data_IF_349568683426
#
_entry.id   IF_349568683426
#
_cell.length_a   1.000
_cell.length_b   1.000
_cell.length_c   1.000
_cell.angle_alpha   90.00
_cell.angle_beta   90.00
_cell.angle_gamma   90.00
#
_symmetry.space_group_name_H-M   'P 1'
#
loop_
_entity.id
_entity.type
_entity.pdbx_description
1 polymer ?
#
# COMPACT_ATOMS: atom_id res chain seq x y z
N UNK A 1 1.15 19.96 2.81
CA UNK A 1 1.62 19.86 4.29
C UNK A 1 3.18 19.11 4.30
N UNK A 2 3.74 19.21 5.02
CA UNK A 2 5.11 19.16 4.89
C UNK A 2 5.25 17.19 5.26
N UNK A 3 6.20 16.50 4.80
CA UNK A 3 6.76 15.21 4.94
C UNK A 3 7.03 14.55 6.35
N UNK A 4 7.25 15.59 7.68
CA UNK A 4 7.55 15.55 8.52
C UNK A 4 5.66 15.35 9.25
N UNK A 5 4.62 16.02 8.68
CA UNK A 5 3.58 15.47 9.79
C UNK A 5 2.80 14.36 9.24
N UNK A 6 2.97 13.59 7.79
CA UNK A 6 3.12 12.25 7.70
C UNK A 6 3.66 11.09 8.69
N UNK A 7 4.90 11.75 8.76
CA UNK A 7 5.46 10.49 9.44
C UNK A 7 4.86 10.84 10.67
N UNK A 8 5.17 11.81 11.36
CA UNK A 8 4.57 12.67 13.02
C UNK A 8 3.12 11.79 13.27
N UNK A 9 2.06 11.38 12.06
CA UNK A 9 1.32 11.31 12.03
C UNK A 9 1.03 9.56 12.09
N UNK A 10 2.12 8.85 11.23
CA UNK A 10 2.17 7.07 11.01
C UNK A 10 2.55 6.94 12.89
N UNK A 11 3.66 7.32 13.25
CA UNK A 11 3.98 7.33 14.33
C UNK A 11 3.12 7.31 15.83
N UNK A 12 2.29 8.16 15.46
CA UNK A 12 1.07 8.37 16.73
C UNK A 12 -0.37 7.73 16.33
N UNK A 13 -0.40 6.94 15.41
CA UNK A 13 -1.01 5.73 15.09
C UNK A 13 -0.45 4.61 15.85
N UNK A 14 0.75 4.33 15.11
CA UNK A 14 1.36 3.32 16.05
C UNK A 14 1.25 3.23 17.31
N UNK A 15 1.78 4.59 17.75
CA UNK A 15 1.55 4.77 19.27
C UNK A 15 0.77 4.89 20.30
N UNK A 16 -0.53 5.88 19.60
CA UNK A 16 -2.29 4.86 19.92
C UNK A 16 -2.89 3.84 20.08
N UNK A 17 -2.43 2.83 19.13
CA UNK A 17 -2.65 1.48 19.06
C UNK A 17 -2.00 1.00 19.67
N UNK A 18 -0.50 1.34 20.39
CA UNK A 18 -0.36 0.86 21.11
C UNK A 18 -0.27 0.74 23.06
N UNK A 19 -0.86 2.10 23.19
CA UNK A 19 -1.21 2.71 24.20
C UNK A 19 -2.67 1.98 24.71
N UNK A 20 -3.76 1.69 23.25
CA UNK A 20 -5.14 1.25 23.55
C UNK A 20 -4.72 -0.25 23.81
N UNK A 21 -4.06 -0.82 23.10
CA UNK A 21 -3.54 -2.59 23.49
C UNK A 21 -3.39 -2.91 24.68
N UNK A 22 -1.96 -1.69 25.67
CA UNK A 22 -2.31 -1.71 27.13
C UNK A 22 -3.53 -1.98 27.89
N UNK A 23 -4.63 -1.42 27.29
CA UNK A 23 -6.00 -1.32 28.42
C UNK A 23 -6.96 -2.45 27.46
N UNK A 24 -6.76 -3.26 26.79
CA UNK A 24 -7.25 -4.43 26.15
C UNK A 24 -6.96 -5.86 26.09
N UNK A 25 -7.92 -6.82 26.81
CA UNK A 25 -7.34 -8.10 26.62
C UNK A 25 -7.21 -8.58 25.50
N UNK A 26 -5.96 -9.49 25.18
CA UNK A 26 -5.84 -10.26 23.92
C UNK A 26 -7.45 -11.34 23.32
N UNK A 27 -7.62 -10.98 21.87
CA UNK A 27 -9.09 -12.20 21.65
C UNK A 27 -8.84 -13.13 22.05
N UNK A 28 -9.57 -14.05 22.43
CA UNK A 28 -9.45 -15.34 22.66
C UNK A 28 -10.53 -15.65 21.52
N UNK A 29 -10.40 -15.55 19.80
CA UNK A 29 -11.00 -15.64 18.48
C UNK A 29 -10.71 -16.53 17.87
N UNK A 30 -11.00 -17.98 17.56
CA UNK A 30 -10.68 -18.92 16.81
C UNK A 30 -11.25 -18.20 15.74
N UNK A 31 -10.35 -17.62 14.75
CA UNK A 31 -11.43 -17.01 13.37
C UNK A 31 -10.43 -18.26 12.27
N UNK A 32 -11.96 -18.75 11.12
CA UNK A 32 -11.36 -19.44 10.23
C UNK A 32 -10.43 -18.73 9.20
N UNK A 33 -10.78 -17.37 9.02
CA UNK A 33 -10.12 -16.67 8.52
C UNK A 33 -10.03 -14.75 8.75
N UNK A 34 -8.77 -14.24 8.42
CA UNK A 34 -8.75 -12.79 8.88
C UNK A 34 -10.66 -12.01 8.47
N UNK A 35 -10.92 -12.25 7.03
CA UNK A 35 -11.91 -11.66 7.02
C UNK A 35 -13.26 -11.60 7.96
N UNK A 36 -13.29 -12.93 8.41
CA UNK A 36 -14.67 -13.27 9.50
C UNK A 36 -14.73 -12.21 11.08
N UNK A 37 -13.65 -11.75 10.82
CA UNK A 37 -13.58 -10.59 11.45
C UNK A 37 -14.32 -9.15 11.24
N UNK A 38 -14.54 -9.14 10.34
CA UNK A 38 -15.24 -8.02 9.43
C UNK A 38 -16.40 -8.30 8.73
N UNK A 39 -17.22 -9.09 9.51
CA UNK A 39 -18.55 -9.51 9.25
C UNK A 39 -19.96 -8.86 9.95
N UNK A 40 -18.92 -7.55 11.11
CA UNK A 40 -20.16 -7.34 11.67
C UNK A 40 -20.06 -7.67 13.22
N UNK A 41 -20.42 -8.84 13.07
CA UNK A 41 -20.69 -9.37 14.75
C UNK A 41 -19.43 -9.43 15.58
N UNK A 42 -18.28 -9.91 15.37
CA UNK A 42 -17.34 -9.67 16.25
C UNK A 42 -16.75 -8.05 16.24
N UNK A 43 -17.03 -7.33 14.89
CA UNK A 43 -16.70 -5.57 15.32
C UNK A 43 -17.06 -5.12 16.21
N UNK A 44 -19.12 -5.03 16.05
CA UNK A 44 -19.61 -4.61 17.60
C UNK A 44 -19.80 -5.11 18.81
N UNK A 45 -19.10 -6.26 19.25
CA UNK A 45 -19.14 -6.89 20.02
C UNK A 45 -17.08 -6.61 20.69
N UNK A 46 -16.49 -6.31 20.30
CA UNK A 46 -15.14 -6.12 20.11
C UNK A 46 -14.72 -4.29 20.14
N UNK A 47 -15.69 -3.65 20.46
CA UNK A 47 -15.00 -2.05 19.47
C UNK A 47 -13.87 -1.68 19.90
N UNK A 48 -13.35 -1.94 20.90
CA UNK A 48 -12.02 -1.41 21.38
C UNK A 48 -10.76 -1.67 20.58
N UNK A 49 -10.63 -3.37 20.71
CA UNK A 49 -9.77 -4.04 19.66
C UNK A 49 -10.41 -3.66 18.11
N UNK A 50 -11.11 -3.42 17.57
CA UNK A 50 -11.79 -2.96 16.27
C UNK A 50 -11.16 -1.84 16.33
N UNK A 51 -11.23 -1.22 17.07
CA UNK A 51 -10.19 -0.02 16.76
C UNK A 51 -8.82 0.45 16.48
N UNK A 52 -8.28 -0.81 17.25
CA UNK A 52 -7.17 -1.04 17.08
C UNK A 52 -6.83 -1.44 16.30
N UNK A 53 -7.33 -2.17 15.64
CA UNK A 53 -7.16 -2.81 13.98
C UNK A 53 -6.93 -2.26 12.98
N UNK A 54 -8.22 -1.42 12.95
CA UNK A 54 -7.97 -0.02 12.32
C UNK A 54 -6.76 1.19 12.33
N UNK A 55 -6.75 1.53 13.31
CA UNK A 55 -5.61 2.55 13.56
C UNK A 55 -4.57 2.24 13.27
N UNK A 56 -3.91 0.89 13.53
CA UNK A 56 -3.09 -0.08 12.96
C UNK A 56 -2.91 -0.09 11.72
N UNK A 57 -4.01 -0.68 11.23
CA UNK A 57 -4.04 -0.83 9.66
C UNK A 57 -3.75 0.57 8.88
N UNK A 58 -4.65 1.51 9.40
CA UNK A 58 -4.01 2.51 8.68
C UNK A 58 -2.30 2.89 8.62
N UNK A 59 -1.99 2.66 9.87
CA UNK A 59 -0.65 2.97 9.96
C UNK A 59 0.55 2.13 8.91
N UNK A 60 0.28 0.94 9.25
CA UNK A 60 1.09 0.08 8.24
C UNK A 60 0.44 0.58 6.64
N UNK A 61 -0.94 1.03 6.46
CA UNK A 61 -1.24 1.14 4.74
C UNK A 61 -0.44 2.50 4.18
N UNK A 62 -0.55 3.62 5.38
CA UNK A 62 0.25 4.29 4.92
C UNK A 62 1.79 4.62 4.93
N UNK A 63 2.81 3.42 5.58
CA UNK A 63 4.00 3.59 6.23
C UNK A 63 4.41 3.13 4.69
N UNK A 64 4.46 2.27 3.71
CA UNK A 64 4.60 2.31 2.15
C UNK A 64 4.66 3.53 1.60
N UNK A 65 3.19 4.22 1.23
CA UNK A 65 2.90 5.36 0.77
C UNK A 65 3.81 6.67 1.42
N UNK A 66 3.96 6.90 2.56
CA UNK A 66 4.88 7.95 2.76
C UNK A 66 6.89 7.22 2.26
N UNK A 67 7.14 5.83 2.29
CA UNK A 67 8.25 5.49 1.60
C UNK A 67 8.37 5.94 0.25
N UNK A 68 7.31 5.72 -0.22
CA UNK A 68 7.31 6.02 -2.12
C UNK A 68 7.48 7.49 -2.12
N UNK A 69 7.22 8.56 -1.31
CA UNK A 69 7.80 9.98 -1.78
C UNK A 69 8.79 10.10 -1.49
N UNK A 70 9.54 9.41 -1.05
CA UNK A 70 10.87 9.45 -1.25
C UNK A 70 11.12 9.13 -2.69
N UNK A 71 11.23 7.81 -3.43
CA UNK A 71 11.31 7.94 -4.92
C UNK A 71 10.65 8.80 -6.26
N UNK A 72 12.17 9.41 -6.45
CA UNK A 72 11.23 9.84 -8.09
C UNK A 72 10.99 9.31 -9.33
N UNK A 73 10.03 9.02 -9.58
CA UNK A 73 9.66 8.77 -10.96
C UNK A 73 9.55 7.53 -11.43
N UNK A 74 8.78 6.43 -10.68
CA UNK A 74 8.85 4.75 -10.93
C UNK A 74 7.33 4.73 -10.49
N UNK A 75 5.99 5.03 -11.53
CA UNK A 75 4.84 4.65 -10.74
C UNK A 75 4.83 3.29 -10.65
N UNK A 76 4.74 2.59 -12.35
CA UNK A 76 4.81 1.46 -12.21
C UNK A 76 5.71 0.36 -11.33
N UNK A 77 7.01 0.87 -10.97
CA UNK A 77 7.46 -0.09 -9.95
C UNK A 77 6.96 0.11 -8.54
N UNK A 78 6.07 1.19 -7.99
CA UNK A 78 5.50 1.64 -6.97
C UNK A 78 3.94 1.07 -6.84
N UNK A 79 3.44 0.53 -7.86
CA UNK A 79 2.56 -0.32 -8.13
C UNK A 79 3.02 -1.71 -7.60
N UNK A 80 3.43 -2.12 -8.47
CA UNK A 80 4.04 -3.45 -8.37
C UNK A 80 4.63 -4.01 -6.62
N UNK A 81 5.29 -3.02 -6.42
CA UNK A 81 5.76 -2.94 -5.04
C UNK A 81 4.53 -3.03 -3.90
N UNK A 82 3.63 -1.98 -4.32
CA UNK A 82 2.38 -2.34 -3.37
C UNK A 82 1.50 -3.32 -3.55
N UNK A 83 1.59 -3.93 -4.53
CA UNK A 83 0.75 -5.13 -5.09
C UNK A 83 1.49 -6.45 -4.27
N UNK A 84 2.81 -6.26 -4.57
CA UNK A 84 3.21 -7.44 -3.82
C UNK A 84 3.58 -7.84 -2.05
N UNK A 85 3.75 -6.16 -1.63
CA UNK A 85 3.22 -6.49 -0.22
C UNK A 85 2.00 -6.47 0.39
N UNK A 86 0.98 -5.95 -0.41
CA UNK A 86 -0.42 -6.56 -0.01
C UNK A 86 -0.70 -8.09 -0.18
N UNK A 87 0.25 -8.70 -0.97
CA UNK A 87 -0.42 -10.16 -1.46
C UNK A 87 0.29 -10.82 -0.44
N UNK A 88 1.74 -10.13 0.06
CA UNK A 88 3.03 -10.85 1.24
C UNK A 88 1.76 -10.79 2.41
N UNK A 89 1.25 -9.39 3.10
CA UNK A 89 0.75 -8.81 4.42
C UNK A 89 -0.95 -10.10 4.38
N UNK A 90 -1.43 -10.16 3.50
CA UNK A 90 -3.25 -11.25 3.32
C UNK A 90 -2.38 -12.80 3.47
N UNK A 91 -1.42 -13.11 2.41
CA UNK A 91 -0.86 -14.56 3.06
C UNK A 91 -0.33 -14.56 4.73
N UNK A 92 0.62 -13.77 4.94
CA UNK A 92 1.25 -13.69 6.26
C UNK A 92 -0.24 -13.86 7.21
N UNK A 93 -1.01 -12.91 6.98
CA UNK A 93 -2.38 -13.13 8.26
C UNK A 93 -3.35 -14.09 8.09
N UNK A 94 -3.18 -14.56 6.68
CA UNK A 94 -4.28 -15.89 6.64
C UNK A 94 -3.32 -17.02 7.19
N UNK A 95 -2.12 -17.18 6.78
CA UNK A 95 -1.27 -18.08 7.69
C UNK A 95 -0.86 -18.54 8.96
N UNK A 96 -1.02 -16.95 9.85
CA UNK A 96 -0.91 -16.82 11.29
C UNK A 96 -2.70 -17.42 11.49
N UNK A 97 -3.32 -16.87 11.30
CA UNK A 97 -4.75 -17.23 11.89
C UNK A 97 -4.81 -19.14 11.29
N UNK A 98 -5.30 -19.21 10.17
CA UNK A 98 -5.42 -20.81 9.63
C UNK A 98 -4.23 -21.83 10.65
N UNK A 99 -3.04 -21.34 10.84
CA UNK A 99 -2.22 -21.94 11.48
C UNK A 99 -2.07 -22.01 13.32
N UNK A 100 -3.07 -20.96 13.50
CA UNK A 100 -2.68 -20.69 14.73
C UNK A 100 -1.92 -20.44 15.52
N UNK A 101 -0.76 -20.11 14.48
CA UNK A 101 0.27 -19.97 14.55
C UNK A 101 1.08 -18.96 16.32
N UNK A 102 0.28 -18.18 16.38
CA UNK A 102 0.53 -17.07 17.49
C UNK A 102 2.12 -16.80 17.32
N UNK A 103 2.29 -16.38 16.30
CA UNK A 103 3.72 -15.73 16.33
C UNK A 103 3.72 -14.39 16.41
N UNK A 104 1.94 -13.18 16.34
CA UNK A 104 1.42 -12.49 16.43
C UNK A 104 0.34 -12.36 17.11
N UNK A 105 0.26 -11.65 18.14
CA UNK A 105 -1.20 -11.49 18.41
C UNK A 105 -2.23 -11.17 17.49
N UNK A 106 -3.60 -11.66 17.48
CA UNK A 106 -4.12 -11.92 16.41
C UNK A 106 -4.82 -10.23 16.02
N UNK A 107 -4.79 -9.64 16.70
CA UNK A 107 -5.02 -8.07 16.48
C UNK A 107 -4.21 -7.61 14.95
N UNK A 108 -2.56 -8.03 15.15
CA UNK A 108 -1.44 -7.75 14.09
C UNK A 108 -2.16 -8.44 13.19
N UNK A 109 -2.21 -9.47 12.84
CA UNK A 109 -2.67 -10.49 11.44
C UNK A 109 -3.67 -9.62 11.25
N UNK A 110 -4.98 -9.58 11.89
CA UNK A 110 -6.22 -8.48 11.88
C UNK A 110 -5.67 -7.12 10.94
N UNK A 111 -4.79 -6.29 11.51
CA UNK A 111 -4.30 -5.27 10.89
C UNK A 111 -3.65 -5.21 9.83
N UNK A 112 -2.74 -6.32 9.49
CA UNK A 112 -2.15 -6.22 8.31
C UNK A 112 -2.89 -6.80 6.92
N UNK A 113 -3.58 -7.42 7.39
CA UNK A 113 -5.06 -7.93 6.12
C UNK A 113 -5.68 -6.93 5.69
N UNK A 114 -6.39 -5.85 6.95
CA UNK A 114 -6.87 -4.60 6.66
C UNK A 114 -6.10 -4.03 5.80
N UNK A 115 -4.84 -3.19 6.27
CA UNK A 115 -3.71 -2.62 5.65
C UNK A 115 -3.38 -3.03 4.18
N UNK A 116 -3.03 -4.25 4.35
CA UNK A 116 -2.81 -4.96 3.03
C UNK A 116 -4.04 -4.84 1.78
N UNK A 117 -5.29 -5.04 2.30
CA UNK A 117 -6.61 -4.60 1.46
C UNK A 117 -6.26 -3.22 0.89
N UNK A 118 -6.25 -2.54 2.06
CA UNK A 118 -6.35 -0.84 1.37
C UNK A 118 -5.05 -0.68 0.45
N UNK A 119 -4.28 -1.21 0.87
CA UNK A 119 -2.87 -0.94 -0.56
C UNK A 119 -3.29 -1.48 -2.36
N UNK A 120 -4.39 -2.37 -2.11
CA UNK A 120 -4.73 -2.63 -3.57
C UNK A 120 -5.34 -1.05 -3.94
N UNK A 121 -5.46 -0.13 -3.05
CA UNK A 121 -6.62 1.16 -4.23
C UNK A 121 -5.02 1.65 -4.28
N UNK A 122 -3.83 2.00 -3.89
CA UNK A 122 -3.12 2.81 -4.21
C UNK A 122 -2.31 2.15 -5.68
N UNK A 123 -2.35 0.92 -5.32
CA UNK A 123 -1.87 -0.11 -6.71
C UNK A 123 -2.24 -0.05 -7.84
N UNK A 124 -3.73 0.44 -7.31
CA UNK A 124 -4.23 0.17 -9.06
C UNK A 124 -4.36 1.78 -9.48
N UNK A 125 -4.09 3.02 -8.35
CA UNK A 125 -3.39 4.52 -9.29
C UNK A 125 -2.32 4.51 -9.72
N UNK A 126 -1.20 3.70 -9.25
CA UNK A 126 0.00 3.79 -9.53
C UNK A 126 0.46 3.26 -10.89
N UNK A 127 -0.56 1.61 -11.34
CA UNK A 127 -0.18 1.34 -12.39
C UNK A 127 -1.00 2.18 -13.79
N UNK A 128 -2.25 3.01 -13.10
CA UNK A 128 -2.89 3.70 -14.54
C UNK A 128 -2.04 4.43 -14.38
N UNK A 129 -1.07 5.50 -13.23
CA UNK A 129 -0.67 6.18 -13.86
C UNK A 129 0.73 5.88 -14.42
N UNK A 130 1.54 5.39 -14.14
CA UNK A 130 2.58 4.82 -14.46
C UNK A 130 2.29 3.87 -16.58
N UNK A 131 1.09 3.19 -16.76
CA UNK A 131 0.82 3.03 -17.66
C UNK A 131 0.83 4.41 -19.23
N UNK A 132 -0.09 5.00 -18.22
CA UNK A 132 0.10 6.62 -18.79
C UNK A 132 1.32 7.61 -19.04
N UNK A 133 2.00 7.64 -18.14
CA UNK A 133 3.78 8.33 -18.40
C UNK A 133 4.68 7.46 -19.33
N UNK A 134 4.52 6.35 -19.19
CA UNK A 134 5.15 5.34 -20.47
C UNK A 134 4.80 5.89 -21.82
N UNK A 135 3.24 5.58 -21.75
CA UNK A 135 2.94 6.17 -23.11
C UNK A 135 2.77 7.48 -23.94
N UNK A 136 3.02 8.29 -22.73
CA UNK A 136 3.44 9.60 -23.19
C UNK A 136 4.69 10.15 -23.41
N UNK A 137 5.78 8.96 -22.91
CA UNK A 137 7.13 9.23 -23.47
C UNK A 137 7.29 8.47 -24.21
N UNK A 138 6.52 7.29 -25.30
CA UNK A 138 6.48 6.89 -26.32
C UNK A 138 6.22 7.16 -27.23
N UNK A 139 5.28 8.18 -26.81
CA UNK A 139 4.88 8.97 -27.97
C UNK A 139 5.59 10.25 -28.44
N UNK A 140 5.85 10.81 -27.47
CA UNK A 140 7.09 11.90 -27.60
C UNK A 140 8.44 11.68 -27.96
N UNK A 141 8.98 10.89 -28.05
CA UNK A 141 10.19 9.89 -28.97
C UNK A 141 9.68 9.40 -30.36
N UNK A 142 8.66 9.13 -30.35
CA UNK A 142 8.20 9.01 -31.92
C UNK A 142 8.08 10.16 -32.35
N UNK A 143 7.59 11.62 -31.75
CA UNK A 143 7.58 12.67 -32.42
C UNK A 143 8.62 13.28 -32.56
N UNK A 144 9.52 13.36 -31.82
CA UNK A 144 10.78 13.47 -31.79
C UNK A 144 11.84 13.12 -32.89
N UNK A 145 11.95 11.72 -33.07
CA UNK A 145 12.48 11.12 -34.51
C UNK A 145 12.11 11.19 -35.72
N UNK A 146 10.70 11.73 -36.26
CA UNK A 146 9.82 12.03 -37.29
C UNK A 146 10.40 13.73 -37.61
N UNK A 147 10.47 14.38 -36.40
CA UNK A 147 11.10 15.67 -36.21
C UNK A 147 12.37 16.30 -36.87
N UNK A 148 13.53 14.89 -36.55
CA UNK A 148 14.67 15.10 -36.58
C UNK A 148 15.29 14.24 -37.63
N UNK A 149 14.41 13.33 -38.58
CA UNK A 149 14.46 13.11 -39.98
C UNK A 149 13.97 14.00 -41.21
N UNK A 150 13.58 15.20 -40.77
CA UNK A 150 13.34 16.41 -40.89
C UNK A 150 14.05 17.41 -41.83
N UNK A 151 15.53 17.46 -41.38
CA UNK A 151 16.46 18.04 -41.31
C UNK A 151 17.25 18.23 -42.91
N UNK A 152 16.86 18.64 -43.60
CA UNK A 152 17.10 18.97 -45.02
C UNK A 152 18.05 17.58 -45.79
N UNK A 153 17.16 16.85 -46.61
CA UNK A 153 17.97 16.03 -47.32
C UNK A 153 19.60 16.01 -47.91
N UNK A 154 20.40 15.00 -47.78
CA UNK A 154 21.68 16.02 -48.55
C UNK A 154 21.79 15.89 -49.80
N UNK A 155 20.94 16.08 -50.65
CA UNK A 155 20.59 17.10 -52.27
C UNK A 155 20.59 18.29 -52.00
N UNK A 156 20.07 18.83 -50.76
CA UNK A 156 20.06 20.56 -50.75
C UNK A 156 21.17 20.84 -50.40
N UNK A 157 22.26 20.42 -50.11
CA UNK A 157 23.43 20.94 -49.49
C UNK A 157 24.64 21.55 -51.06
N UNK A 158 24.33 23.11 -51.27
CA UNK A 158 25.01 23.69 -52.58
C UNK A 158 26.54 23.18 -51.97
N UNK A 159 27.50 22.38 -52.89
CA UNK A 159 28.75 22.65 -53.04
C UNK A 159 29.46 23.79 -53.15
#
# INVERSE_FOLDING_TARGET
>A
MKREYWVATILGLFLLAYVLEAVVNPLPLDLTSPYAFAQGQYFRHYPFTSTIIVIRGLAVFLTPLVIFSLFKKSFFAKGAICLVMAGLLQLYALQDIATNSATVPMEWALSLALGGILLLIPTVYYFFRGLTDSAHTSLKQAAVQTTGDASTPEWLDPA
#
